data_IF_631610886584
#
_entry.id   IF_631610886584
#
_cell.length_a   1.000
_cell.length_b   1.000
_cell.length_c   1.000
_cell.angle_alpha   90.00
_cell.angle_beta   90.00
_cell.angle_gamma   90.00
#
_symmetry.space_group_name_H-M   'P 1'
#
loop_
_entity.id
_entity.type
_entity.pdbx_description
1 polymer ?
#
# COMPACT_ATOMS: atom_id res chain seq x y z
N UNK A 1 -24.95 9.36 -17.92
CA UNK A 1 -23.20 9.59 -18.71
C UNK A 1 -23.58 7.86 -19.99
N UNK A 2 -22.63 8.52 -21.01
CA UNK A 2 -22.45 6.95 -21.87
C UNK A 2 -21.30 5.94 -21.59
N UNK A 3 -21.61 4.75 -21.33
CA UNK A 3 -20.67 3.92 -20.57
C UNK A 3 -19.53 4.06 -20.91
N UNK A 4 -18.97 4.13 -22.45
CA UNK A 4 -17.66 5.01 -22.74
C UNK A 4 -16.88 6.04 -22.46
N UNK A 5 -17.91 6.83 -22.01
CA UNK A 5 -17.02 7.92 -21.35
C UNK A 5 -16.90 7.78 -19.93
N UNK A 6 -17.51 6.79 -19.14
CA UNK A 6 -17.27 6.88 -17.74
C UNK A 6 -16.07 5.74 -17.38
N UNK A 7 -15.81 4.91 -18.12
CA UNK A 7 -14.34 4.14 -18.46
C UNK A 7 -13.02 4.99 -18.49
N UNK A 8 -13.24 6.08 -19.44
CA UNK A 8 -12.36 6.79 -19.99
C UNK A 8 -11.69 7.67 -18.38
N UNK A 9 -12.56 8.01 -17.97
CA UNK A 9 -12.49 8.82 -16.85
C UNK A 9 -11.88 8.10 -15.58
N UNK A 10 -12.01 6.68 -15.25
CA UNK A 10 -11.91 5.95 -14.36
C UNK A 10 -10.04 5.25 -14.73
N UNK A 11 -9.63 5.39 -16.26
CA UNK A 11 -8.17 4.90 -15.99
C UNK A 11 -7.20 6.11 -15.48
N UNK A 12 -7.25 7.19 -15.47
CA UNK A 12 -6.09 8.30 -14.64
C UNK A 12 -6.20 7.92 -12.73
N UNK A 13 -7.90 7.42 -12.58
CA UNK A 13 -8.36 7.32 -11.41
C UNK A 13 -7.32 5.97 -10.97
N UNK A 14 -7.14 4.54 -11.60
CA UNK A 14 -6.79 3.66 -11.67
C UNK A 14 -5.19 3.89 -11.56
N UNK A 15 -5.13 4.56 -12.64
CA UNK A 15 -3.27 4.70 -12.59
C UNK A 15 -2.90 5.28 -11.32
N UNK A 16 -3.75 6.55 -10.71
CA UNK A 16 -3.41 6.65 -9.17
C UNK A 16 -3.55 5.46 -8.10
N UNK A 17 -4.17 4.56 -8.31
CA UNK A 17 -3.63 3.20 -7.13
C UNK A 17 -2.92 2.40 -7.90
N UNK A 18 -2.03 2.84 -8.82
CA UNK A 18 -0.53 2.55 -8.97
C UNK A 18 0.27 2.94 -8.33
N UNK A 19 0.34 4.35 -8.44
CA UNK A 19 0.89 5.03 -7.32
C UNK A 19 0.76 5.08 -5.84
N UNK A 20 -0.79 4.72 -5.54
CA UNK A 20 -0.60 4.13 -4.21
C UNK A 20 0.29 3.03 -3.95
N UNK A 21 0.26 1.77 -4.48
CA UNK A 21 1.17 1.13 -4.30
C UNK A 21 3.33 1.61 -4.00
N UNK A 22 2.98 2.18 -4.43
CA UNK A 22 4.59 3.34 -4.52
C UNK A 22 5.20 3.04 -2.67
N UNK A 23 3.91 2.56 -2.09
CA UNK A 23 4.11 2.71 -0.18
C UNK A 23 5.16 1.48 0.22
N UNK A 24 4.83 0.05 -0.86
CA UNK A 24 5.45 -1.01 -0.40
C UNK A 24 6.57 -1.27 -0.69
N UNK A 25 7.60 -0.13 -1.34
CA UNK A 25 8.82 -0.23 -1.75
C UNK A 25 9.61 0.16 -0.53
N UNK A 26 8.69 0.64 0.20
CA UNK A 26 9.96 1.14 1.65
C UNK A 26 10.34 0.01 2.55
N UNK A 27 10.34 -0.94 2.14
CA UNK A 27 10.97 -2.21 2.98
C UNK A 27 12.30 -2.20 1.97
N UNK A 28 12.45 -2.20 0.75
CA UNK A 28 13.66 -2.21 0.12
C UNK A 28 14.06 -1.40 0.20
N UNK A 29 13.80 -0.05 0.14
CA UNK A 29 14.52 1.23 0.35
C UNK A 29 15.23 1.41 1.69
N UNK A 30 14.50 1.22 2.87
CA UNK A 30 15.08 0.96 4.27
C UNK A 30 15.93 -0.04 3.92
N UNK A 31 16.37 -1.44 3.55
CA UNK A 31 17.52 -1.95 3.15
C UNK A 31 18.43 -1.25 2.46
N UNK A 32 18.42 -0.34 1.96
CA UNK A 32 19.37 0.38 0.52
C UNK A 32 20.13 1.32 1.20
N UNK A 33 18.97 2.24 1.98
CA UNK A 33 19.42 3.22 3.12
C UNK A 33 20.41 2.91 4.35
N UNK A 34 20.08 1.67 4.73
CA UNK A 34 20.86 1.20 5.84
C UNK A 34 22.06 0.33 5.70
N UNK A 35 22.23 0.07 4.56
CA UNK A 35 23.40 -0.35 3.99
C UNK A 35 24.49 1.06 4.05
N UNK A 36 23.47 2.19 2.80
CA UNK A 36 24.76 3.17 2.32
C UNK A 36 24.63 4.03 3.67
N UNK A 37 24.35 4.42 4.60
CA UNK A 37 24.62 4.79 5.69
C UNK A 37 25.10 4.19 6.75
N UNK A 38 25.42 2.84 6.48
CA UNK A 38 25.78 2.06 8.08
C UNK A 38 24.71 2.18 8.83
N UNK A 39 23.69 2.06 8.84
CA UNK A 39 23.03 2.13 10.25
C UNK A 39 22.63 0.53 11.04
N UNK A 40 22.52 1.18 12.22
CA UNK A 40 22.08 -0.26 13.00
C UNK A 40 20.78 -0.67 12.76
N UNK A 41 20.20 -1.74 12.96
CA UNK A 41 19.03 -2.52 12.76
C UNK A 41 18.27 -1.12 13.48
N UNK A 42 17.85 -1.08 14.98
CA UNK A 42 17.32 -0.14 15.15
C UNK A 42 17.05 1.11 14.65
N UNK A 43 17.88 1.75 14.36
CA UNK A 43 18.42 2.99 13.68
C UNK A 43 17.37 2.86 12.11
N UNK A 44 17.35 1.27 11.43
CA UNK A 44 17.20 1.72 10.29
C UNK A 44 15.36 1.35 9.98
N UNK A 45 15.31 0.56 11.52
CA UNK A 45 13.29 0.45 11.62
C UNK A 45 12.84 1.72 12.37
N UNK A 46 13.24 2.62 12.51
CA UNK A 46 12.32 3.98 12.37
C UNK A 46 12.16 5.04 11.23
N UNK A 47 12.93 4.06 9.74
CA UNK A 47 12.40 4.92 8.21
C UNK A 47 11.16 4.06 8.11
N UNK A 48 10.58 2.90 8.33
CA UNK A 48 8.96 2.22 7.76
C UNK A 48 7.85 3.41 9.12
N UNK A 49 8.85 3.81 9.76
CA UNK A 49 7.62 4.32 11.26
C UNK A 49 7.53 5.83 10.52
N UNK A 50 8.45 6.18 10.19
CA UNK A 50 7.98 7.61 9.48
C UNK A 50 7.43 7.64 8.13
N UNK A 51 6.98 6.53 7.71
CA UNK A 51 5.75 6.22 6.56
C UNK A 51 4.72 6.17 6.93
N UNK A 52 4.27 5.21 8.15
CA UNK A 52 3.41 4.38 8.56
C UNK A 52 2.39 4.61 9.30
N UNK A 53 3.22 5.95 10.37
CA UNK A 53 2.45 6.99 11.20
C UNK A 53 1.50 7.80 10.84
N UNK A 54 1.73 8.11 9.35
CA UNK A 54 1.10 9.50 9.19
C UNK A 54 -0.17 8.98 8.24
N UNK A 55 -0.59 7.65 8.31
CA UNK A 55 -1.68 6.41 8.09
C UNK A 55 -2.58 6.98 9.38
N UNK A 56 -1.89 6.87 10.59
CA UNK A 56 -2.74 7.12 11.93
C UNK A 56 -3.25 8.19 11.92
N UNK A 57 -2.29 9.21 12.06
CA UNK A 57 -2.12 10.75 12.03
C UNK A 57 -3.34 11.58 10.98
N UNK A 58 -3.14 11.11 9.77
CA UNK A 58 -3.88 11.96 8.84
C UNK A 58 -5.21 11.31 8.54
N UNK A 59 -5.24 10.34 8.67
CA UNK A 59 -6.53 9.76 8.39
C UNK A 59 -7.93 10.56 8.33
N UNK A 60 -8.46 10.99 9.39
CA UNK A 60 -9.32 11.67 9.84
C UNK A 60 -8.99 12.95 9.36
N UNK A 61 -7.84 14.07 9.67
CA UNK A 61 -7.43 15.38 8.80
C UNK A 61 -7.83 15.04 7.16
N UNK A 62 -7.67 14.20 6.43
CA UNK A 62 -7.97 13.95 5.26
C UNK A 62 -8.87 13.72 4.98
N UNK A 63 -10.60 13.14 5.61
CA UNK A 63 -11.42 13.01 5.72
C UNK A 63 -12.44 14.78 5.40
N UNK A 64 -11.91 15.24 6.89
CA UNK A 64 -12.41 16.86 6.82
C UNK A 64 -11.64 17.38 5.56
N UNK A 65 -10.24 17.35 4.98
CA UNK A 65 -9.76 18.43 3.91
C UNK A 65 -10.69 17.97 2.28
N UNK A 66 -10.81 16.36 2.06
CA UNK A 66 -11.75 16.37 0.86
C UNK A 66 -13.25 17.03 1.22
N UNK A 67 -13.35 17.66 2.52
CA UNK A 67 -14.94 18.32 2.43
C UNK A 67 -14.49 19.43 2.25
N UNK A 68 -13.61 20.40 2.23
CA UNK A 68 -13.20 21.63 1.81
C UNK A 68 -12.86 21.22 0.47
N UNK A 69 -11.41 20.99 -0.13
CA UNK A 69 -11.61 21.19 -1.57
C UNK A 69 -11.89 19.87 -2.39
N UNK A 70 -12.29 19.34 -2.12
CA UNK A 70 -13.04 18.44 -3.24
C UNK A 70 -11.99 17.01 -3.36
N UNK A 71 -12.65 15.71 -3.53
CA UNK A 71 -11.85 14.43 -3.77
C UNK A 71 -10.61 14.49 -3.98
N UNK A 72 -10.85 14.77 -5.79
CA UNK A 72 -9.76 15.12 -6.68
C UNK A 72 -9.17 15.84 -6.10
N UNK A 73 -9.17 17.25 -6.18
CA UNK A 73 -8.11 18.02 -5.47
C UNK A 73 -7.20 17.43 -4.38
N UNK A 74 -7.58 16.48 -3.48
CA UNK A 74 -7.23 15.74 -2.23
C UNK A 74 -5.97 14.67 -2.69
N UNK A 75 -6.56 14.16 -4.08
CA UNK A 75 -5.88 13.40 -4.55
C UNK A 75 -4.80 13.89 -5.13
N UNK A 76 -4.40 15.23 -6.27
CA UNK A 76 -4.07 15.41 -6.72
C UNK A 76 -2.81 16.34 -5.68
N UNK A 77 -3.33 16.97 -4.45
CA UNK A 77 -2.50 17.08 -3.46
C UNK A 77 -1.58 15.99 -2.59
N UNK A 78 -1.92 14.80 -2.48
CA UNK A 78 -1.68 13.83 -2.22
C UNK A 78 0.00 13.46 -3.10
N UNK A 79 0.13 13.46 -4.62
CA UNK A 79 0.61 13.36 -5.58
C UNK A 79 2.00 14.42 -5.67
N UNK A 80 1.44 15.41 -5.21
CA UNK A 80 2.47 16.61 -5.03
C UNK A 80 3.16 16.19 -3.95
N UNK A 81 2.42 16.24 -2.88
CA UNK A 81 3.26 15.88 -1.80
C UNK A 81 4.44 14.82 -1.90
N UNK A 82 3.90 13.88 -2.26
CA UNK A 82 4.43 12.03 -3.01
C UNK A 82 5.92 12.66 -4.05
N UNK A 83 5.25 13.77 -5.16
CA UNK A 83 6.26 14.26 -5.76
C UNK A 83 8.02 14.90 -5.31
N UNK A 84 7.20 15.95 -4.86
CA UNK A 84 8.25 16.53 -3.43
C UNK A 84 9.20 15.47 -2.78
N UNK A 85 8.77 14.90 -1.97
CA UNK A 85 9.43 14.02 -1.41
C UNK A 85 10.36 12.54 -2.40
N UNK A 86 9.90 12.80 -3.54
CA UNK A 86 10.41 11.71 -3.97
C UNK A 86 11.77 12.70 -4.84
N UNK A 87 11.58 13.94 -5.00
CA UNK A 87 12.69 14.34 -5.38
C UNK A 87 13.64 15.06 -4.92
N UNK A 88 13.09 14.94 -3.52
CA UNK A 88 14.43 15.89 -2.45
C UNK A 88 15.96 14.87 -2.73
N UNK A 89 15.45 13.64 -2.29
CA UNK A 89 16.93 12.75 -2.72
C UNK A 89 17.94 12.98 -3.89
N UNK A 90 17.26 13.51 -5.32
CA UNK A 90 17.95 13.59 -5.89
C UNK A 90 18.72 14.88 -6.16
N UNK A 91 18.34 15.34 -5.10
CA UNK A 91 19.03 17.11 -4.95
C UNK A 91 20.00 17.06 -3.85
N UNK A 92 20.50 15.90 -3.36
CA UNK A 92 20.93 15.72 -1.74
C UNK A 92 20.87 14.51 -1.63
N UNK A 93 21.32 13.43 -1.62
CA UNK A 93 21.75 12.26 -0.88
C UNK A 93 22.11 12.25 0.34
N UNK A 94 21.70 12.52 1.41
CA UNK A 94 21.66 12.65 3.18
C UNK A 94 20.62 11.57 3.74
N UNK A 95 21.31 10.60 4.68
CA UNK A 95 20.10 10.46 5.54
C UNK A 95 19.08 11.19 6.31
N UNK A 96 19.16 12.23 5.93
CA UNK A 96 18.31 13.81 6.18
C UNK A 96 17.16 13.89 5.76
N UNK A 97 17.62 13.90 4.15
CA UNK A 97 16.57 14.20 3.13
C UNK A 97 15.94 13.18 2.68
N UNK A 98 16.41 11.64 2.82
CA UNK A 98 15.82 10.00 2.94
C UNK A 98 14.98 9.87 4.19
N UNK A 99 15.47 10.55 5.10
CA UNK A 99 14.15 10.35 6.23
C UNK A 99 13.06 11.39 5.91
N UNK A 100 13.60 12.58 5.35
CA UNK A 100 12.21 13.45 4.97
C UNK A 100 11.15 13.30 3.60
N UNK A 101 11.96 12.38 2.35
CA UNK A 101 11.66 11.24 1.77
C UNK A 101 10.63 10.32 2.40
N UNK A 102 10.90 9.51 3.58
CA UNK A 102 10.31 8.37 3.75
C UNK A 102 8.51 9.19 4.34
N UNK A 103 8.94 10.44 5.44
CA UNK A 103 7.81 10.67 5.76
C UNK A 103 7.19 11.72 4.77
N UNK A 104 7.47 12.00 3.30
CA UNK A 104 6.52 12.81 2.49
C UNK A 104 6.05 12.17 1.58
N UNK A 105 6.77 10.77 1.55
CA UNK A 105 6.14 9.38 0.91
C UNK A 105 4.74 9.14 1.61
N UNK A 106 4.98 9.21 3.21
CA UNK A 106 4.12 8.01 3.91
C UNK A 106 2.62 9.14 4.31
N UNK A 107 2.69 10.75 4.22
CA UNK A 107 1.99 11.68 4.19
C UNK A 107 1.19 11.66 3.15
N UNK A 108 1.61 11.99 1.74
CA UNK A 108 1.16 12.02 0.43
C UNK A 108 0.20 10.30 0.47
N UNK A 109 1.01 9.23 0.75
CA UNK A 109 0.26 8.03 0.26
C UNK A 109 -0.84 8.26 1.46
N UNK A 110 -0.59 8.61 2.81
CA UNK A 110 -1.58 8.19 3.81
C UNK A 110 -3.26 9.11 3.01
N UNK A 111 -2.78 10.39 2.72
CA UNK A 111 -3.92 11.39 1.78
C UNK A 111 -4.30 10.43 0.71
N UNK A 112 -3.69 10.17 -0.05
CA UNK A 112 -3.78 8.92 -1.40
C UNK A 112 -4.92 8.11 -1.01
N UNK A 113 -4.54 7.36 -0.26
CA UNK A 113 -5.46 6.06 0.18
C UNK A 113 -6.79 6.50 0.67
N UNK A 114 -6.88 7.67 1.43
CA UNK A 114 -8.25 7.77 2.61
C UNK A 114 -8.97 8.40 1.25
N UNK A 115 -8.39 9.26 -0.12
CA UNK A 115 -8.86 9.73 -0.58
C UNK A 115 -9.38 9.18 -1.87
N UNK A 116 -9.23 8.37 -2.46
CA UNK A 116 -9.31 7.39 -3.89
C UNK A 116 -10.45 6.95 -3.55
N UNK A 117 -11.00 5.52 -3.11
CA UNK A 117 -11.87 5.03 -2.56
C UNK A 117 -13.50 5.89 -2.71
N UNK A 118 -13.10 7.28 -1.75
CA UNK A 118 -14.25 8.20 -2.17
C UNK A 118 -14.62 9.05 -3.31
N UNK A 119 -13.41 9.01 -4.12
CA UNK A 119 -13.37 9.70 -5.30
C UNK A 119 -14.03 8.59 -6.29
N UNK A 120 -14.17 7.47 -6.58
CA UNK A 120 -14.37 6.43 -7.21
C UNK A 120 -16.32 6.55 -6.89
N UNK A 121 -16.35 6.31 -5.59
CA UNK A 121 -17.77 6.10 -4.76
C UNK A 121 -18.74 7.51 -5.38
N UNK A 122 -17.69 8.78 -6.14
CA UNK A 122 -18.92 10.17 -6.63
C UNK A 122 -19.41 9.72 -8.12
N UNK A 123 -18.53 8.73 -8.41
CA UNK A 123 -18.94 8.30 -9.92
C UNK A 123 -19.59 7.38 -10.27
N UNK A 124 -19.29 6.09 -9.32
CA UNK A 124 -20.18 5.03 -9.57
C UNK A 124 -20.83 4.44 -8.56
N UNK A 125 -21.69 4.34 -8.89
CA UNK A 125 -23.33 3.20 -7.91
C UNK A 125 -23.35 1.93 -7.84
N UNK A 126 -23.48 1.02 -6.79
CA UNK A 126 -24.00 -0.40 -6.98
C UNK A 126 -22.41 -1.49 -7.17
N UNK A 127 -22.95 -2.53 -8.17
CA UNK A 127 -22.24 -3.68 -8.75
C UNK A 127 -20.95 -2.46 -9.08
N UNK A 128 -21.05 -1.84 -9.89
CA UNK A 128 -20.10 -0.89 -10.83
C UNK A 128 -18.90 -0.56 -9.61
N UNK A 129 -19.26 0.69 -8.94
CA UNK A 129 -18.49 0.86 -7.71
C UNK A 129 -17.54 0.08 -7.20
N UNK A 130 -18.24 -1.71 -6.21
CA UNK A 130 -17.67 -2.38 -6.00
C UNK A 130 -16.74 -2.65 -6.68
N UNK A 131 -16.81 -3.23 -7.83
CA UNK A 131 -16.23 -3.88 -9.10
C UNK A 131 -14.54 -3.01 -9.36
N UNK A 132 -14.74 -1.46 -9.39
CA UNK A 132 -13.91 -0.63 -9.91
C UNK A 132 -12.84 -0.37 -8.71
N UNK A 133 -13.68 -0.32 -7.24
CA UNK A 133 -12.61 -0.65 -5.98
C UNK A 133 -11.89 -1.52 -5.93
N UNK A 134 -12.41 -2.73 -6.13
CA UNK A 134 -11.52 -4.10 -6.19
C UNK A 134 -10.60 -3.73 -7.45
N UNK A 135 -10.61 -3.66 -8.54
CA UNK A 135 -9.76 -2.91 -9.18
C UNK A 135 -8.68 -2.53 -9.50
N UNK A 136 -9.33 -1.35 -8.65
CA UNK A 136 -8.36 -0.77 -8.01
C UNK A 136 -7.11 -1.36 -7.12
N UNK A 137 -7.37 -1.78 -6.14
CA UNK A 137 -7.04 -2.75 -5.12
C UNK A 137 -5.78 -3.56 -6.15
N UNK A 138 -6.44 -4.33 -7.02
CA UNK A 138 -5.48 -5.16 -7.73
C UNK A 138 -4.50 -4.37 -8.61
N UNK A 139 -4.98 -3.56 -8.62
CA UNK A 139 -3.54 -2.45 -9.72
C UNK A 139 -2.62 -1.70 -8.89
N UNK A 140 -3.18 -1.15 -7.44
CA UNK A 140 -2.29 -1.37 -6.24
C UNK A 140 -0.98 -2.29 -6.28
N UNK A 141 -1.82 -3.69 -6.40
CA UNK A 141 -1.24 -5.27 -5.41
C UNK A 141 -0.24 -5.17 -6.92
N UNK A 142 -0.24 -5.00 -8.41
CA UNK A 142 0.71 -5.05 -9.10
C UNK A 142 1.80 -3.67 -9.12
N UNK A 143 1.48 -2.53 -8.54
CA UNK A 143 2.41 -1.85 -8.73
C UNK A 143 3.31 -2.30 -7.15
N UNK A 144 3.21 -2.89 -6.01
CA UNK A 144 3.60 -3.44 -5.08
C UNK A 144 4.23 -4.75 -5.69
N UNK A 145 3.74 -5.36 -6.67
CA UNK A 145 4.86 -6.60 -7.16
C UNK A 145 5.85 -5.91 -8.05
N UNK A 146 5.42 -4.53 -8.81
CA UNK A 146 6.67 -4.12 -9.73
C UNK A 146 8.15 -3.65 -8.96
N UNK A 147 7.66 -3.13 -7.67
CA UNK A 147 8.34 -2.18 -6.93
C UNK A 147 9.85 -2.33 -6.49
N UNK A 148 9.69 -3.85 -6.22
CA UNK A 148 11.02 -4.26 -5.85
C UNK A 148 12.10 -4.61 -7.18
N UNK A 149 11.22 -4.80 -8.35
CA UNK A 149 11.67 -5.51 -9.99
C UNK A 149 12.08 -3.60 -10.75
N UNK A 150 11.63 -3.16 -10.09
CA UNK A 150 11.98 -1.51 -10.25
C UNK A 150 13.31 -1.50 -9.75
N UNK A 151 13.04 -1.54 -8.33
CA UNK A 151 14.58 -1.15 -7.69
C UNK A 151 15.92 -1.73 -7.77
N UNK A 152 15.56 -3.35 -8.31
CA UNK A 152 16.76 -4.28 -9.05
C UNK A 152 17.32 -4.05 -10.29
N UNK A 153 16.44 -3.20 -11.46
CA UNK A 153 16.43 -2.93 -12.69
C UNK A 153 17.53 -1.32 -12.49
N UNK A 154 17.05 -0.14 -11.02
CA UNK A 154 17.75 0.89 -10.95
C UNK A 154 19.19 0.41 -10.63
N UNK A 155 19.48 -0.62 -9.60
CA UNK A 155 20.51 -1.24 -9.47
C UNK A 155 21.50 -1.49 -10.27
N UNK A 156 20.98 -2.49 -11.01
CA UNK A 156 21.65 -3.66 -12.41
C UNK A 156 21.85 -3.18 -12.98
N UNK A 157 20.89 -1.86 -13.91
CA UNK A 157 20.68 -1.23 -15.60
C UNK A 157 21.62 -0.18 -15.21
N UNK A 158 20.68 0.39 -14.18
CA UNK A 158 20.78 2.29 -14.44
C UNK A 158 22.03 2.21 -13.51
N UNK A 159 22.38 1.02 -12.43
CA UNK A 159 24.37 1.32 -11.59
C UNK A 159 23.94 1.60 -9.96
N UNK A 160 22.63 2.06 -9.86
CA UNK A 160 22.32 2.36 -8.62
C UNK A 160 20.67 2.93 -7.99
N UNK A 161 20.59 2.50 -7.43
CA UNK A 161 19.61 2.18 -6.62
C UNK A 161 18.59 3.44 -6.45
N UNK A 162 19.01 5.13 -6.51
CA UNK A 162 18.46 5.86 -6.06
C UNK A 162 17.70 6.43 -7.33
N UNK A 163 18.16 5.86 -8.33
CA UNK A 163 17.67 6.32 -9.66
C UNK A 163 15.79 5.59 -9.34
N UNK A 164 15.16 4.63 -8.37
CA UNK A 164 13.87 4.66 -8.14
C UNK A 164 13.46 5.96 -7.79
N UNK A 165 13.93 6.97 -6.92
CA UNK A 165 13.41 8.01 -6.89
C UNK A 165 12.85 8.93 -7.72
N UNK A 166 13.64 9.18 -8.99
CA UNK A 166 13.18 9.96 -10.00
C UNK A 166 11.76 9.25 -11.10
N UNK A 167 12.21 7.91 -10.83
CA UNK A 167 11.28 6.85 -11.72
C UNK A 167 9.99 7.22 -11.46
N UNK A 168 9.92 6.83 -9.59
CA UNK A 168 8.50 7.17 -9.04
C UNK A 168 7.81 8.69 -9.26
N UNK A 169 8.67 9.96 -9.27
CA UNK A 169 8.71 10.75 -9.46
C UNK A 169 8.07 10.96 -10.32
N UNK A 170 8.91 10.66 -11.53
CA UNK A 170 7.99 10.78 -13.38
C UNK A 170 6.73 9.95 -13.13
N UNK A 171 6.65 8.53 -12.75
CA UNK A 171 5.19 8.01 -12.70
C UNK A 171 4.19 8.93 -12.11
N UNK A 172 4.52 9.41 -11.00
CA UNK A 172 3.31 10.23 -10.41
C UNK A 172 2.99 11.56 -10.99
N UNK A 173 4.06 12.53 -11.66
CA UNK A 173 3.80 13.35 -12.41
C UNK A 173 2.95 13.35 -13.64
N UNK A 174 3.15 11.83 -14.12
CA UNK A 174 2.35 11.62 -15.23
C UNK A 174 1.00 11.22 -14.52
N UNK A 175 0.86 10.55 -13.91
CA UNK A 175 -0.42 10.14 -13.03
C UNK A 175 -1.43 11.38 -12.60
N UNK A 176 -0.64 12.15 -12.10
CA UNK A 176 -1.25 13.68 -11.21
C UNK A 176 -1.26 14.50 -12.53
N UNK A 177 -0.98 14.85 -13.84
CA UNK A 177 -1.00 15.23 -14.88
C UNK A 177 -2.47 14.95 -15.66
N UNK A 178 -2.65 13.37 -15.61
CA UNK A 178 -3.66 12.74 -16.40
C UNK A 178 -4.93 12.97 -15.49
N UNK A 179 -4.57 13.03 -14.52
CA UNK A 179 -6.32 13.23 -13.20
C UNK A 179 -5.89 14.67 -13.64
N UNK A 180 -5.37 15.71 -13.31
CA UNK A 180 -5.61 16.96 -13.65
C UNK A 180 -6.20 16.92 -14.53
N UNK A 181 -6.16 16.81 -16.04
CA UNK A 181 -6.63 17.19 -16.99
C UNK A 181 -8.11 16.54 -17.33
N UNK A 182 -8.28 15.67 -16.40
CA UNK A 182 -9.97 14.42 -16.41
C UNK A 182 -10.81 15.21 -15.88
N UNK A 183 -11.95 15.18 -16.53
CA UNK A 183 -13.18 16.10 -15.89
C UNK A 183 -13.99 15.27 -14.93
N UNK A 184 -13.90 15.28 -13.62
CA UNK A 184 -14.98 14.71 -12.75
C UNK A 184 -15.64 15.63 -12.53
N UNK A 185 -17.02 15.25 -12.18
CA UNK A 185 -18.21 15.86 -11.85
C UNK A 185 -18.03 17.01 -10.38
N UNK A 186 -18.49 17.78 -10.28
CA UNK A 186 -18.62 18.96 -9.25
C UNK A 186 -19.35 18.21 -8.16
N UNK A 187 -18.33 17.81 -6.87
CA UNK A 187 -19.17 17.45 -5.65
C UNK A 187 -20.00 18.25 -4.97
N UNK A 188 -21.01 17.72 -4.48
CA UNK A 188 -21.97 18.68 -3.11
C UNK A 188 -20.82 18.21 -2.09
N UNK A 189 -20.22 19.35 -1.31
CA UNK A 189 -19.65 19.30 -0.40
C UNK A 189 -20.30 18.78 0.55
N UNK A 190 -20.49 17.86 1.21
CA UNK A 190 -21.10 17.15 2.24
C UNK A 190 -20.55 17.80 4.03
N UNK A 191 -21.73 18.54 4.61
CA UNK A 191 -21.04 18.56 6.30
C UNK A 191 -20.98 18.02 7.30
N UNK A 192 -19.15 17.89 7.40
CA UNK A 192 -18.06 17.14 8.18
C UNK A 192 -18.75 16.56 9.52
N UNK A 193 -18.85 15.42 9.53
CA UNK A 193 -18.68 14.51 11.29
C UNK A 193 -17.87 14.82 11.95
N UNK A 194 -17.95 15.62 13.63
CA UNK A 194 -17.01 15.87 13.97
C UNK A 194 -15.86 14.75 14.29
N UNK A 195 -14.50 15.33 14.35
CA UNK A 195 -13.77 14.23 15.29
C UNK A 195 -14.26 13.91 16.24
N UNK A 196 -14.77 14.00 17.11
CA UNK A 196 -15.11 13.43 18.66
C UNK A 196 -16.05 12.37 18.13
N UNK A 197 -16.73 12.38 17.65
CA UNK A 197 -18.24 11.60 16.59
C UNK A 197 -17.30 10.52 16.18
N UNK A 198 -16.38 10.29 15.69
CA UNK A 198 -15.97 9.35 14.44
C UNK A 198 -14.80 8.53 15.95
N UNK A 199 -14.28 9.32 17.15
CA UNK A 199 -13.90 8.41 17.98
C UNK A 199 -14.61 7.96 19.28
N UNK A 200 -15.71 8.64 19.30
CA UNK A 200 -16.80 7.77 19.74
C UNK A 200 -17.52 6.23 19.43
N UNK A 201 -17.15 6.21 18.39
CA UNK A 201 -17.49 4.87 17.32
C UNK A 201 -16.47 3.95 17.84
N UNK A 202 -15.51 3.94 18.29
CA UNK A 202 -14.85 2.96 19.07
C UNK A 202 -15.15 2.61 20.55
N UNK A 203 -15.90 3.34 21.08
CA UNK A 203 -16.59 3.18 22.33
C UNK A 203 -17.25 1.62 22.00
N UNK A 204 -17.62 1.12 21.12
CA UNK A 204 -18.06 0.19 20.74
C UNK A 204 -17.46 -1.09 20.90
N UNK A 205 -17.97 -2.15 21.56
CA UNK A 205 -17.20 -3.29 21.60
C UNK A 205 -16.53 -4.03 19.97
N UNK A 206 -17.64 -4.23 19.41
CA UNK A 206 -17.89 -4.55 17.97
C UNK A 206 -16.74 -4.13 17.13
N UNK A 207 -16.99 -2.30 16.69
CA UNK A 207 -16.06 -1.81 16.23
C UNK A 207 -14.65 -2.16 16.28
N UNK A 208 -14.60 -1.71 18.04
CA UNK A 208 -12.98 -1.38 18.37
C UNK A 208 -12.49 -3.13 17.97
N UNK A 209 -12.96 -4.52 17.99
CA UNK A 209 -12.75 -5.74 17.69
C UNK A 209 -11.88 -6.01 16.19
N UNK A 210 -13.32 -5.24 15.22
CA UNK A 210 -12.96 -5.29 13.88
C UNK A 210 -12.18 -4.29 13.74
N UNK A 211 -11.71 -3.12 14.32
CA UNK A 211 -10.10 -1.98 13.80
C UNK A 211 -9.38 -2.99 14.42
N UNK A 212 -8.83 -3.50 15.71
CA UNK A 212 -7.86 -4.08 15.99
C UNK A 212 -7.66 -5.47 15.48
N UNK A 213 -8.51 -5.72 14.23
CA UNK A 213 -8.56 -7.08 13.38
C UNK A 213 -7.91 -6.61 12.07
N UNK A 214 -8.46 -5.19 11.66
CA UNK A 214 -7.45 -4.43 10.58
C UNK A 214 -6.01 -4.17 11.01
N UNK A 215 -5.86 -4.17 12.01
CA UNK A 215 -4.29 -3.59 12.63
C UNK A 215 -3.55 -4.88 12.56
N UNK A 216 -4.14 -5.40 13.06
CA UNK A 216 -3.42 -6.69 13.16
C UNK A 216 -3.24 -7.40 11.64
N UNK A 217 -3.79 -7.28 11.16
CA UNK A 217 -3.74 -7.80 9.44
C UNK A 217 -2.95 -6.68 8.93
N UNK A 218 -3.20 -5.60 8.79
CA UNK A 218 -1.94 -4.31 7.93
C UNK A 218 -0.49 -4.91 8.93
N UNK A 219 -0.98 -5.30 10.01
CA UNK A 219 0.66 -5.26 10.86
C UNK A 219 1.45 -6.32 9.97
N UNK A 220 0.69 -7.33 9.63
CA UNK A 220 1.20 -8.98 9.07
C UNK A 220 2.05 -8.39 7.76
N UNK A 221 0.77 -7.41 7.13
CA UNK A 221 1.40 -6.87 5.70
C UNK A 221 2.91 -6.52 5.43
N UNK A 222 2.49 -5.38 6.56
CA UNK A 222 3.52 -4.59 6.38
C UNK A 222 5.01 -5.01 7.11
N UNK A 223 4.85 -6.21 7.75
CA UNK A 223 5.83 -6.56 8.62
C UNK A 223 6.38 -7.73 7.17
N UNK A 224 5.68 -8.90 7.06
CA UNK A 224 6.28 -9.50 5.90
C UNK A 224 6.88 -9.23 4.83
N UNK A 225 6.02 -7.67 4.61
CA UNK A 225 6.67 -6.89 2.96
C UNK A 225 8.36 -6.65 3.76
N UNK A 226 8.16 -5.87 4.54
CA UNK A 226 9.50 -5.50 5.44
C UNK A 226 11.11 -6.28 5.69
N UNK A 227 10.14 -7.74 6.15
CA UNK A 227 11.28 -8.14 6.90
C UNK A 227 11.54 -9.60 5.49
N UNK A 228 11.13 -9.96 4.80
CA UNK A 228 11.02 -11.05 4.09
C UNK A 228 12.58 -10.95 3.36
N UNK A 229 13.46 -9.97 2.77
CA UNK A 229 14.31 -9.84 2.00
C UNK A 229 15.56 -9.98 3.00
N UNK A 230 15.11 -8.92 4.66
CA UNK A 230 16.30 -10.01 5.01
C UNK A 230 16.01 -10.87 6.05
N UNK A 231 15.36 -11.69 6.09
CA UNK A 231 14.56 -13.15 6.63
C UNK A 231 15.74 -13.93 5.53
N UNK A 232 15.91 -13.92 4.31
CA UNK A 232 16.16 -14.20 3.58
C UNK A 232 17.90 -13.96 3.02
N UNK A 233 18.19 -12.95 3.10
CA UNK A 233 19.50 -11.66 3.78
C UNK A 233 20.06 -13.27 5.09
N UNK A 234 20.02 -12.98 6.15
CA UNK A 234 20.17 -13.33 7.57
C UNK A 234 20.23 -15.10 7.03
N UNK A 235 19.25 -15.75 6.68
CA UNK A 235 19.16 -17.00 6.39
C UNK A 235 20.29 -17.69 5.51
N UNK A 236 20.34 -17.16 4.53
CA UNK A 236 21.04 -17.69 3.06
C UNK A 236 22.72 -17.01 3.11
N UNK A 237 22.89 -15.96 4.24
CA UNK A 237 24.16 -15.07 4.17
C UNK A 237 24.59 -14.73 2.85
N UNK A 238 23.21 -14.15 1.59
CA UNK A 238 23.55 -13.28 0.54
C UNK A 238 23.11 -11.67 0.09
N UNK A 239 23.86 -11.49 -0.77
CA UNK A 239 23.53 -9.78 -0.85
C UNK A 239 21.96 -9.94 -0.97
N UNK A 240 21.23 -8.21 -0.85
CA UNK A 240 20.02 -7.69 -0.99
C UNK A 240 19.92 -8.08 -2.52
N UNK A 241 20.72 -7.57 -3.16
CA UNK A 241 20.52 -7.88 -4.73
C UNK A 241 19.87 -9.61 -4.75
N UNK A 242 20.41 -10.31 -4.51
CA UNK A 242 20.41 -11.46 -4.51
C UNK A 242 18.24 -11.93 -4.09
N UNK A 243 18.15 -11.24 -3.12
CA UNK A 243 16.81 -11.50 -2.36
C UNK A 243 15.64 -10.32 -2.80
N UNK A 244 16.24 -9.58 -3.30
CA UNK A 244 15.82 -8.23 -3.51
C UNK A 244 13.78 -8.15 -3.48
N UNK A 245 13.56 -9.58 -4.25
CA UNK A 245 12.46 -9.76 -4.58
C UNK A 245 11.88 -10.24 -4.23
N UNK A 246 11.65 -11.06 -2.97
CA UNK A 246 10.53 -11.57 -1.48
C UNK A 246 9.63 -10.89 -1.50
N UNK A 247 9.49 -9.42 -1.32
CA UNK A 247 8.42 -8.80 -1.38
C UNK A 247 7.27 -9.02 -2.34
N UNK A 248 7.46 -9.15 -3.71
CA UNK A 248 7.10 -9.54 -5.07
C UNK A 248 6.60 -10.66 -4.80
N UNK A 249 6.90 -11.68 -4.44
CA UNK A 249 6.60 -13.34 -4.08
C UNK A 249 5.02 -13.06 -3.17
N UNK A 250 5.48 -12.71 -2.04
CA UNK A 250 4.14 -11.94 -1.27
C UNK A 250 2.87 -10.96 -2.11
N UNK A 251 2.97 -10.39 -2.71
CA UNK A 251 2.30 -9.31 -3.25
C UNK A 251 1.56 -10.50 -4.66
N UNK A 252 2.42 -11.05 -5.40
CA UNK A 252 1.84 -11.89 -6.01
C UNK A 252 1.00 -12.69 -5.45
N UNK A 253 1.15 -14.01 -4.73
CA UNK A 253 0.31 -14.69 -4.24
C UNK A 253 -0.95 -14.07 -3.55
N UNK A 254 -0.38 -12.37 -2.81
CA UNK A 254 -1.68 -11.99 -2.42
C UNK A 254 -2.79 -11.74 -3.41
N UNK A 255 -2.11 -10.99 -4.47
CA UNK A 255 -3.39 -10.58 -5.83
C UNK A 255 -4.08 -12.10 -6.09
N UNK A 256 -3.22 -13.13 -5.97
CA UNK A 256 -3.72 -14.36 -6.72
C UNK A 256 -4.99 -15.04 -5.16
N UNK A 257 -4.97 -14.65 -4.10
CA UNK A 257 -5.47 -15.17 -3.08
C UNK A 257 -6.83 -14.08 -3.30
N UNK A 258 -6.59 -12.85 -3.28
CA UNK A 258 -7.79 -12.09 -3.49
C UNK A 258 -8.84 -12.61 -4.65
N UNK A 259 -8.51 -12.79 -5.58
CA UNK A 259 -9.32 -13.03 -6.91
C UNK A 259 -10.01 -14.43 -6.46
N UNK A 260 -9.01 -15.23 -6.07
CA UNK A 260 -9.74 -16.47 -5.85
C UNK A 260 -10.89 -16.54 -4.38
N UNK A 261 -10.13 -15.32 -2.97
CA UNK A 261 -11.39 -14.97 -2.07
C UNK A 261 -12.39 -14.65 -2.30
N UNK A 262 -12.61 -13.45 -3.96
CA UNK A 262 -13.67 -13.18 -4.15
C UNK A 262 -14.95 -14.59 -4.89
N UNK A 263 -13.71 -15.06 -5.26
CA UNK A 263 -14.97 -15.99 -6.08
C UNK A 263 -15.56 -17.53 -5.16
N UNK A 264 -14.37 -17.63 -4.17
CA UNK A 264 -14.94 -18.29 -2.75
C UNK A 264 -16.26 -17.71 -2.10
N UNK A 265 -16.12 -16.65 -1.68
CA UNK A 265 -16.86 -15.74 -0.94
C UNK A 265 -18.40 -15.29 -1.42
N UNK A 266 -18.59 -16.02 -2.81
CA UNK A 266 -19.67 -15.88 -3.47
C UNK A 266 -20.51 -17.28 -3.24
N UNK A 267 -19.87 -18.31 -2.44
CA UNK A 267 -19.98 -19.73 -2.88
C UNK A 267 -20.01 -20.10 -1.18
N UNK A 268 -19.78 -19.24 -0.14
CA UNK A 268 -19.59 -19.60 1.40
C UNK A 268 -19.83 -18.91 2.36
N UNK A 269 -20.18 -18.73 3.17
CA UNK A 269 -20.14 -17.71 3.89
C UNK A 269 -18.82 -16.50 4.50
N UNK A 270 -18.71 -15.81 4.92
CA UNK A 270 -18.48 -14.76 4.90
C UNK A 270 -17.33 -15.41 6.26
N UNK A 271 -18.13 -15.47 7.74
CA UNK A 271 -17.37 -16.30 8.55
C UNK A 271 -16.83 -17.24 8.50
N UNK A 272 -17.26 -18.66 7.85
CA UNK A 272 -16.16 -19.54 7.66
C UNK A 272 -15.08 -19.39 6.71
N UNK A 273 -15.33 -18.58 5.87
CA UNK A 273 -14.23 -18.17 4.85
C UNK A 273 -13.13 -17.38 5.80
N UNK A 274 -13.59 -16.28 6.41
CA UNK A 274 -12.76 -15.51 7.59
C UNK A 274 -11.63 -16.71 8.32
N UNK A 275 -12.43 -17.32 9.11
CA UNK A 275 -11.93 -18.39 9.81
C UNK A 275 -10.77 -19.28 9.39
N UNK A 276 -11.28 -19.84 8.37
CA UNK A 276 -10.39 -20.65 7.83
C UNK A 276 -8.94 -19.79 7.23
N UNK A 277 -9.05 -18.60 6.83
CA UNK A 277 -7.73 -18.20 6.11
C UNK A 277 -6.87 -17.47 7.64
N UNK A 278 -7.51 -16.79 8.43
CA UNK A 278 -6.81 -16.74 9.59
C UNK A 278 -5.69 -17.80 10.13
N UNK A 279 -6.56 -18.71 9.75
CA UNK A 279 -6.03 -20.00 10.75
C UNK A 279 -4.65 -20.07 9.64
N UNK A 280 -4.61 -20.43 8.49
CA UNK A 280 -4.39 -20.43 7.71
C UNK A 280 -3.04 -19.56 7.16
N UNK A 281 -3.44 -18.34 7.47
CA UNK A 281 -2.15 -17.31 7.42
C UNK A 281 -1.42 -17.75 8.74
N UNK A 282 -1.71 -17.82 10.01
CA UNK A 282 -1.36 -18.39 11.15
C UNK A 282 -0.12 -19.49 10.81
N UNK A 283 -0.90 -20.64 10.83
CA UNK A 283 -0.03 -21.79 10.03
C UNK A 283 0.78 -21.07 9.33
N UNK A 284 1.00 -20.83 8.17
CA UNK A 284 1.82 -20.04 7.50
C UNK A 284 2.82 -19.55 7.71
N UNK A 285 2.71 -18.16 8.72
CA UNK A 285 3.89 -17.69 9.27
C UNK A 285 4.70 -18.17 10.57
N UNK A 286 4.07 -19.23 11.21
CA UNK A 286 4.62 -20.27 12.11
C UNK A 286 6.26 -21.05 11.69
N UNK A 287 6.09 -21.39 10.53
CA UNK A 287 7.34 -22.10 9.82
C UNK A 287 8.29 -21.03 9.55
N UNK A 288 7.93 -20.10 9.10
CA UNK A 288 9.03 -18.60 8.76
C UNK A 288 10.05 -18.52 9.98
N UNK A 289 10.22 -19.01 11.12
CA UNK A 289 10.92 -18.27 12.08
C UNK A 289 11.73 -19.80 12.28
N UNK A 290 11.65 -21.12 12.09
CA UNK A 290 12.70 -22.02 11.99
C UNK A 290 13.15 -22.79 10.31
N UNK A 291 12.12 -22.43 9.37
CA UNK A 291 13.14 -22.99 8.35
C UNK A 291 14.59 -22.01 7.58
N UNK A 292 15.04 -22.82 7.10
CA UNK A 292 16.75 -22.57 6.56
C UNK A 292 16.08 -22.85 5.04
N UNK A 293 16.47 -21.97 4.27
CA UNK A 293 16.65 -22.11 2.70
C UNK A 293 15.42 -21.58 2.08
N UNK A 294 16.11 -21.06 0.79
CA UNK A 294 15.26 -20.13 -0.29
C UNK A 294 14.12 -20.41 -0.50
N UNK A 295 13.98 -21.68 -0.56
CA UNK A 295 12.86 -22.21 -1.29
C UNK A 295 11.54 -22.35 -0.39
N UNK A 296 11.56 -23.17 0.84
CA UNK A 296 10.70 -23.30 2.00
C UNK A 296 10.17 -21.85 2.34
N UNK A 297 11.17 -20.98 2.42
CA UNK A 297 10.83 -19.58 2.93
C UNK A 297 10.11 -18.71 1.88
N UNK A 298 10.46 -18.63 0.89
CA UNK A 298 9.35 -17.83 -0.37
C UNK A 298 8.15 -18.52 -0.44
N UNK A 299 8.19 -19.98 -0.23
CA UNK A 299 6.26 -20.83 -0.63
C UNK A 299 5.90 -20.45 0.99
N UNK A 300 6.38 -20.43 1.99
CA UNK A 300 5.41 -19.77 3.30
C UNK A 300 5.10 -18.02 3.16
N UNK A 301 6.43 -17.20 2.81
CA UNK A 301 6.07 -16.04 2.59
C UNK A 301 4.65 -15.74 1.65
N UNK A 302 5.04 -16.73 0.31
CA UNK A 302 3.94 -16.29 -0.52
C UNK A 302 1.98 -16.98 0.12
N UNK A 303 2.33 -18.08 0.78
CA UNK A 303 1.35 -18.57 1.64
C UNK A 303 0.87 -17.97 2.40
N UNK A 304 1.46 -17.10 3.30
CA UNK A 304 1.01 -16.12 4.06
C UNK A 304 0.22 -14.30 3.15
N UNK A 305 0.80 -14.02 2.20
CA UNK A 305 -0.15 -13.01 1.15
C UNK A 305 -0.77 -14.19 0.52
N UNK A 306 -1.15 -15.09 0.02
CA UNK A 306 -2.25 -15.71 -0.08
C UNK A 306 -3.48 -15.63 0.78
N UNK A 307 -3.20 -15.91 1.78
CA UNK A 307 -4.37 -16.11 2.59
C UNK A 307 -4.69 -14.80 3.49
N UNK A 308 -3.57 -14.10 3.98
CA UNK A 308 -4.32 -12.94 4.32
C UNK A 308 -4.81 -11.82 3.30
N UNK A 309 -4.87 -12.11 1.68
CA UNK A 309 -4.90 -11.12 0.86
C UNK A 309 -6.65 -10.80 1.22
N UNK A 310 -7.62 -11.66 2.02
CA UNK A 310 -8.89 -10.90 1.67
C UNK A 310 -10.01 -10.67 3.25
N UNK A 311 -8.56 -10.90 4.21
CA UNK A 311 -9.19 -10.89 5.73
C UNK A 311 -9.48 -8.96 5.63
N UNK A 312 -8.79 -8.19 5.58
CA UNK A 312 -8.78 -6.97 5.77
C UNK A 312 -10.22 -6.54 5.06
N UNK A 313 -10.94 -7.20 3.76
CA UNK A 313 -11.96 -6.71 2.92
C UNK A 313 -13.26 -7.84 3.69
N UNK A 314 -13.08 -8.71 4.31
CA UNK A 314 -14.23 -9.65 4.93
C UNK A 314 -14.12 -8.64 6.73
N UNK A 315 -13.33 -8.31 7.06
CA UNK A 315 -13.50 -7.38 8.22
C UNK A 315 -14.49 -6.44 8.30
N UNK A 316 -13.80 -5.71 7.03
CA UNK A 316 -14.74 -4.56 6.28
C UNK A 316 -15.86 -4.64 6.07
N UNK A 317 -16.48 -5.97 5.97
CA UNK A 317 -17.82 -6.00 5.31
C UNK A 317 -18.42 -7.01 6.66
N UNK A 318 -18.10 -6.66 7.66
CA UNK A 318 -18.78 -7.61 8.77
C UNK A 318 -19.52 -6.09 9.77
#
# INVERSE_FOLDING_TARGET
MKKSSTIITLLPIFFAFFVMGFVDVVGIATSYVKTDFNLTERASGFLPSMVFLWFLLLSIPTASLMNKIGRKNTVLLSMLITIVGMLIPIISYTLVTCCIAFVLLGVGNAILQVSLNPLISNMLSGELLTSSMTGGQVIKALSSFCGPFIAIFATGVLGNWHFIFPIFAAITIISGLWLYFTKVEKEELSTTSSLGESFKLLADNNILLLFLGIVAVVGIDVGVNMESSKLLMERLGVDLSAVAYAPSVYFFCRTIGAFIGTALLAKMSTTKYFKINIIAALVSLIPLFFLNGKLPILVFIGLVGFFCASIFSVIFSL
#
